data_IF_229181366779
#
_entry.id   IF_229181366779
#
_cell.length_a   1.000
_cell.length_b   1.000
_cell.length_c   1.000
_cell.angle_alpha   90.00
_cell.angle_beta   90.00
_cell.angle_gamma   90.00
#
_symmetry.space_group_name_H-M   'P 1'
#
loop_
_entity.id
_entity.type
_entity.pdbx_description
1 polymer ?
#
# COMPACT_ATOMS: atom_id res chain seq x y z
N UNK A 1 1.61 13.08 31.87
CA UNK A 1 2.22 13.42 32.79
C UNK A 1 1.47 12.75 34.38
N UNK A 2 0.11 13.55 34.44
CA UNK A 2 -1.43 12.60 35.42
C UNK A 2 -1.10 11.42 35.84
N UNK A 3 -0.62 10.40 34.96
CA UNK A 3 -1.28 9.04 34.42
C UNK A 3 0.35 8.59 35.18
N UNK A 4 1.57 9.26 34.69
CA UNK A 4 2.93 8.60 35.12
C UNK A 4 2.96 8.74 36.56
N UNK A 5 2.60 10.04 36.72
CA UNK A 5 2.88 10.37 38.57
C UNK A 5 1.96 8.97 39.50
N UNK A 6 0.71 9.34 39.08
CA UNK A 6 -0.41 8.49 39.50
C UNK A 6 0.68 7.06 39.93
N UNK A 7 0.68 6.59 39.29
CA UNK A 7 1.14 5.18 38.74
C UNK A 7 2.97 4.91 38.79
N UNK A 8 3.68 5.94 39.53
CA UNK A 8 5.32 6.05 39.67
C UNK A 8 5.84 5.15 40.63
N UNK A 9 6.63 4.33 40.03
CA UNK A 9 6.83 2.74 40.77
C UNK A 9 5.63 1.96 41.33
N UNK A 10 5.20 1.58 40.40
CA UNK A 10 3.80 0.73 40.69
C UNK A 10 3.78 0.08 39.38
N UNK A 11 2.84 -1.11 39.24
CA UNK A 11 2.30 -1.54 37.88
C UNK A 11 0.93 -0.60 37.90
N UNK A 12 0.84 -0.86 36.64
CA UNK A 12 -0.18 -0.59 35.58
C UNK A 12 -0.92 -1.67 34.77
N UNK A 13 -2.29 -1.35 34.91
CA UNK A 13 -3.19 -1.97 33.62
C UNK A 13 -3.67 -1.24 32.85
N UNK A 14 -4.21 -1.68 31.41
CA UNK A 14 -4.47 -0.87 30.34
C UNK A 14 -5.88 -0.04 30.53
N UNK A 15 -6.51 0.06 31.70
CA UNK A 15 -7.56 0.58 32.17
C UNK A 15 -7.19 1.38 32.62
N UNK A 16 -6.13 1.88 33.34
CA UNK A 16 -5.37 3.18 34.30
C UNK A 16 -4.68 4.10 32.93
N UNK A 17 -4.53 3.46 32.15
CA UNK A 17 -4.17 4.80 31.05
C UNK A 17 -5.77 4.95 30.64
N UNK A 18 -6.64 4.40 30.16
CA UNK A 18 -7.85 5.14 29.63
C UNK A 18 -8.44 6.31 30.68
N UNK A 19 -8.55 5.66 31.91
CA UNK A 19 -9.35 6.25 32.91
C UNK A 19 -8.34 7.94 32.95
N UNK A 20 -7.09 7.98 32.87
CA UNK A 20 -6.23 8.66 32.82
C UNK A 20 -6.34 9.78 31.88
N UNK A 21 -6.32 9.26 30.63
CA UNK A 21 -6.88 9.55 29.47
C UNK A 21 -8.32 10.35 29.08
N UNK A 22 -9.23 9.52 29.59
CA UNK A 22 -11.11 10.06 30.13
C UNK A 22 -11.01 11.40 30.66
N UNK A 23 -10.00 10.99 32.24
CA UNK A 23 -9.94 11.72 33.01
C UNK A 23 -9.40 13.26 32.14
N UNK A 24 -8.39 13.26 31.27
CA UNK A 24 -7.41 14.88 30.72
C UNK A 24 -8.55 15.29 29.81
N UNK A 25 -9.58 14.92 29.03
CA UNK A 25 -10.25 15.11 27.90
C UNK A 25 -11.83 15.75 28.09
N UNK A 26 -12.22 15.20 29.16
CA UNK A 26 -13.23 15.38 30.25
C UNK A 26 -14.95 14.61 29.44
N UNK A 27 -15.86 14.69 29.25
CA UNK A 27 -16.79 13.60 28.84
C UNK A 27 -16.57 13.21 27.08
N UNK A 28 -15.53 12.64 27.11
CA UNK A 28 -15.45 11.99 25.86
C UNK A 28 -15.60 10.72 26.46
N UNK A 29 -16.48 9.38 25.99
CA UNK A 29 -16.42 8.27 26.00
C UNK A 29 -14.64 6.96 25.79
N UNK A 30 -13.69 7.82 26.30
CA UNK A 30 -12.24 7.27 25.65
C UNK A 30 -12.80 5.78 26.39
N UNK A 31 -13.16 5.15 27.59
CA UNK A 31 -12.96 3.90 27.94
C UNK A 31 -13.64 3.41 27.30
N UNK A 32 -14.93 3.49 26.66
CA UNK A 32 -15.54 2.54 25.96
C UNK A 32 -15.28 2.15 24.49
N UNK A 33 -14.75 3.59 24.12
CA UNK A 33 -13.82 3.26 23.14
C UNK A 33 -12.76 2.69 22.55
N UNK A 34 -11.88 2.27 23.53
CA UNK A 34 -10.58 1.42 23.78
C UNK A 34 -11.06 0.29 24.16
N UNK A 35 -12.30 0.27 24.90
CA UNK A 35 -12.52 -1.51 25.12
C UNK A 35 -13.24 -2.16 24.23
N UNK A 36 -13.83 -1.36 23.48
CA UNK A 36 -14.43 -1.54 22.12
C UNK A 36 -13.25 -2.81 21.07
N UNK A 37 -12.17 -1.86 21.06
CA UNK A 37 -11.06 -1.71 20.23
C UNK A 37 -9.75 -3.02 20.66
N UNK A 38 -10.10 -3.16 22.17
CA UNK A 38 -8.75 -4.09 22.63
C UNK A 38 -9.04 -5.44 23.21
N UNK A 39 -10.20 -5.41 23.29
CA UNK A 39 -10.53 -7.03 24.23
C UNK A 39 -11.79 -7.50 22.64
N UNK A 40 -12.00 -7.46 21.82
CA UNK A 40 -12.32 -8.04 20.69
C UNK A 40 -11.31 -7.93 19.45
N UNK A 41 -11.30 -9.30 19.29
CA UNK A 41 -10.63 -9.73 17.99
C UNK A 41 -11.14 -9.33 16.66
N UNK A 42 -9.62 -8.56 15.64
CA UNK A 42 -9.96 -8.06 14.28
C UNK A 42 -10.48 -6.40 14.57
N UNK A 43 -10.75 -5.78 13.31
CA UNK A 43 -11.01 -4.43 12.86
C UNK A 43 -11.89 -4.13 12.19
N UNK A 44 -12.83 -2.85 12.38
CA UNK A 44 -14.17 -2.58 11.50
C UNK A 44 -13.39 -1.82 10.22
N UNK A 45 -14.05 -2.22 9.00
CA UNK A 45 -14.54 -2.27 7.92
C UNK A 45 -15.88 -1.17 7.77
N UNK A 46 -15.67 0.12 7.67
CA UNK A 46 -16.50 1.26 7.49
C UNK A 46 -16.89 1.33 6.06
N UNK A 47 -17.97 1.12 5.88
CA UNK A 47 -18.66 1.10 4.34
C UNK A 47 -19.19 2.54 3.93
N UNK A 48 -19.09 3.13 3.53
CA UNK A 48 -20.00 4.63 2.97
C UNK A 48 -20.17 4.52 1.52
N UNK A 49 -21.51 4.84 1.45
CA UNK A 49 -21.86 5.18 -0.03
C UNK A 49 -23.56 6.26 0.17
N UNK A 50 -23.49 6.36 -1.24
CA UNK A 50 -24.69 7.68 -1.13
C UNK A 50 -25.86 6.99 -1.29
N UNK A 51 -26.78 7.85 -0.56
CA UNK A 51 -28.33 7.59 -0.73
C UNK A 51 -29.03 8.64 -0.63
N UNK A 52 -29.32 8.99 -2.04
CA UNK A 52 -29.63 10.20 -2.50
C UNK A 52 -29.07 11.67 -2.29
N UNK A 53 -29.15 12.26 -1.50
CA UNK A 53 -28.36 13.56 -0.87
C UNK A 53 -27.80 13.45 0.41
N UNK A 54 -27.63 11.96 1.00
CA UNK A 54 -27.09 11.31 1.97
C UNK A 54 -25.86 10.65 2.18
N UNK A 55 -24.65 10.71 2.46
CA UNK A 55 -23.74 9.36 2.85
C UNK A 55 -24.14 8.97 3.94
N UNK A 56 -23.95 7.59 3.89
CA UNK A 56 -24.49 6.73 4.93
C UNK A 56 -23.12 5.74 5.28
N UNK A 57 -22.67 5.75 6.41
CA UNK A 57 -21.84 5.20 6.70
C UNK A 57 -22.16 4.04 7.91
N UNK A 58 -22.09 2.83 7.77
CA UNK A 58 -21.93 1.45 8.20
C UNK A 58 -20.99 1.01 8.86
N UNK A 59 -20.73 -0.27 9.58
CA UNK A 59 -19.76 -0.97 9.81
C UNK A 59 -19.91 -2.14 10.05
N UNK A 60 -18.70 -3.07 9.89
CA UNK A 60 -18.93 -4.38 9.90
C UNK A 60 -17.23 -5.02 10.20
N UNK A 61 -17.47 -6.06 10.56
CA UNK A 61 -15.47 -6.67 10.61
C UNK A 61 -15.35 -6.90 9.60
N UNK A 62 -13.70 -6.54 9.18
CA UNK A 62 -13.29 -7.15 8.28
C UNK A 62 -12.50 -8.39 8.20
N UNK A 63 -12.54 -8.74 7.29
CA UNK A 63 -12.56 -10.19 6.69
C UNK A 63 -11.84 -10.53 5.47
N UNK A 64 -11.03 -11.09 5.60
CA UNK A 64 -10.92 -12.32 3.95
C UNK A 64 -11.45 -13.03 3.59
N UNK A 65 -12.40 -13.63 4.97
CA UNK A 65 -13.45 -14.75 4.66
C UNK A 65 -14.80 -14.45 5.08
N UNK A 66 -15.81 -15.01 4.35
CA UNK A 66 -17.17 -14.49 4.74
C UNK A 66 -17.60 -14.69 6.03
N UNK A 67 -17.20 -16.16 6.54
CA UNK A 67 -17.19 -16.52 7.95
C UNK A 67 -16.64 -15.10 9.23
N UNK A 68 -15.78 -14.86 9.12
CA UNK A 68 -14.71 -13.40 9.88
C UNK A 68 -15.89 -12.23 9.27
N UNK A 69 -16.36 -12.08 8.11
CA UNK A 69 -17.27 -10.75 7.67
C UNK A 69 -18.89 -11.03 8.30
N UNK A 70 -19.11 -11.96 8.27
CA UNK A 70 -20.42 -12.44 9.14
C UNK A 70 -20.71 -11.98 10.55
N UNK A 71 -19.28 -11.93 11.23
CA UNK A 71 -19.26 -11.69 12.61
C UNK A 71 -19.66 -10.63 13.31
N UNK A 72 -20.78 -10.58 14.41
CA UNK A 72 -21.81 -9.69 14.81
C UNK A 72 -20.74 -8.45 15.62
N UNK A 73 -19.19 -8.46 15.18
CA UNK A 73 -18.90 -7.83 16.45
C UNK A 73 -18.51 -6.28 15.87
N UNK A 74 -19.31 -5.07 16.70
CA UNK A 74 -19.26 -4.17 16.80
C UNK A 74 -18.54 -3.08 17.16
N UNK A 75 -17.30 -2.35 17.17
CA UNK A 75 -16.63 -1.09 17.42
C UNK A 75 -17.41 0.67 17.83
N UNK A 76 -16.99 0.91 18.81
CA UNK A 76 -16.54 2.03 18.46
C UNK A 76 -15.82 3.05 17.89
N UNK A 77 -16.07 3.35 16.52
CA UNK A 77 -15.26 3.83 15.77
C UNK A 77 -15.43 5.36 15.44
N UNK A 78 -14.18 5.66 16.17
CA UNK A 78 -14.22 7.50 15.69
C UNK A 78 -13.76 7.63 14.49
N UNK A 79 -14.64 8.17 13.28
CA UNK A 79 -14.87 8.59 12.06
C UNK A 79 -14.57 10.27 11.76
N UNK A 80 -13.25 10.41 11.02
CA UNK A 80 -13.08 11.63 10.01
C UNK A 80 -13.65 11.66 8.69
N UNK A 81 -14.71 12.65 8.44
CA UNK A 81 -15.32 12.54 7.51
C UNK A 81 -14.84 14.43 6.81
N UNK A 82 -14.24 14.36 5.81
CA UNK A 82 -14.35 15.38 4.81
C UNK A 82 -15.04 15.18 3.49
N UNK A 83 -15.90 16.20 3.41
CA UNK A 83 -16.52 16.36 2.03
C UNK A 83 -16.34 17.50 0.89
N UNK A 84 -15.83 17.31 -0.10
CA UNK A 84 -14.99 18.22 -0.97
C UNK A 84 -13.86 18.73 -0.19
N UNK A 85 -14.03 20.73 -0.53
CA UNK A 85 -13.01 21.05 0.46
C UNK A 85 -13.76 21.84 1.58
N UNK A 86 -14.92 21.51 2.37
CA UNK A 86 -15.35 21.35 3.49
C UNK A 86 -14.46 21.10 5.06
N UNK A 87 -14.80 22.00 5.80
CA UNK A 87 -14.14 21.25 7.19
C UNK A 87 -14.70 19.86 7.58
N UNK A 88 -13.62 19.16 8.21
CA UNK A 88 -13.59 17.59 8.57
C UNK A 88 -14.64 17.75 9.72
N UNK A 89 -15.23 16.98 9.63
CA UNK A 89 -16.69 16.31 10.40
C UNK A 89 -16.12 15.28 10.92
N UNK A 90 -16.54 15.28 12.34
CA UNK A 90 -15.91 14.16 13.68
C UNK A 90 -17.74 13.40 13.68
N UNK A 91 -17.53 12.27 13.86
CA UNK A 91 -18.47 11.46 14.51
C UNK A 91 -18.06 10.18 15.11
N UNK A 92 -18.99 9.65 16.14
CA UNK A 92 -18.83 8.28 16.71
C UNK A 92 -19.44 7.21 16.17
N UNK A 93 -19.14 6.06 15.16
CA UNK A 93 -19.82 4.84 14.23
C UNK A 93 -19.93 4.08 15.52
N UNK A 94 -21.64 3.76 15.58
CA UNK A 94 -21.36 2.59 16.69
C UNK A 94 -22.31 1.14 15.44
N UNK A 95 -23.64 0.50 16.07
CA UNK A 95 -23.97 -0.46 15.38
C UNK A 95 -25.25 0.43 14.96
N UNK A 96 -25.86 1.30 14.99
CA UNK A 96 -26.68 2.20 13.84
C UNK A 96 -25.79 2.90 13.22
N UNK A 97 -26.08 2.74 11.58
CA UNK A 97 -25.42 3.47 10.79
C UNK A 97 -26.04 4.90 10.65
N UNK A 98 -24.81 5.88 10.72
CA UNK A 98 -24.99 7.36 10.92
C UNK A 98 -25.13 7.89 9.17
N UNK A 99 -25.84 9.01 9.15
CA UNK A 99 -26.16 9.72 7.92
C UNK A 99 -26.14 11.20 7.73
N UNK A 100 -25.55 12.29 6.67
CA UNK A 100 -24.50 12.95 6.91
C UNK A 100 -25.50 13.47 5.26
N UNK A 101 -25.84 14.68 5.62
CA UNK A 101 -26.33 15.47 4.31
C UNK A 101 -25.04 16.17 3.50
N UNK A 102 -25.05 16.33 2.61
CA UNK A 102 -24.59 16.21 1.17
C UNK A 102 -24.90 17.67 0.59
N UNK A 103 -24.08 18.74 0.92
CA UNK A 103 -24.40 19.72 0.08
C UNK A 103 -24.66 20.05 -1.28
N UNK A 104 -23.51 19.02 -2.06
CA UNK A 104 -22.85 18.79 -3.01
C UNK A 104 -22.89 17.19 -3.43
N UNK A 105 -23.55 16.63 -3.81
CA UNK A 105 -24.03 14.76 -4.06
C UNK A 105 -22.89 14.42 -4.60
N UNK A 106 -22.24 15.26 -5.88
CA UNK A 106 -21.42 14.86 -6.68
C UNK A 106 -19.46 14.99 -5.76
N UNK A 107 -20.09 15.55 -4.79
CA UNK A 107 -18.37 16.14 -3.79
C UNK A 107 -17.55 14.93 -3.94
N UNK A 108 -16.20 14.94 -3.80
CA UNK A 108 -15.33 13.96 -3.49
C UNK A 108 -15.58 13.45 -1.85
N UNK A 109 -15.79 12.61 -1.53
CA UNK A 109 -15.85 12.12 0.20
C UNK A 109 -14.86 11.47 0.37
N UNK A 110 -14.19 12.04 1.70
CA UNK A 110 -13.15 11.43 2.07
C UNK A 110 -13.02 10.82 3.25
N UNK A 111 -13.39 9.55 3.53
CA UNK A 111 -13.53 8.68 4.83
C UNK A 111 -12.05 8.64 5.58
N UNK A 112 -12.25 8.59 7.08
CA UNK A 112 -10.70 8.70 7.57
C UNK A 112 -9.99 9.95 7.11
N UNK A 113 -9.97 10.62 7.02
CA UNK A 113 -9.39 12.12 6.80
C UNK A 113 -8.17 12.02 7.40
N UNK A 114 -6.94 12.30 6.91
CA UNK A 114 -5.91 12.76 7.72
C UNK A 114 -5.10 11.01 8.45
N UNK A 115 -6.10 9.88 8.19
CA UNK A 115 -5.52 8.67 8.51
C UNK A 115 -5.49 8.44 10.05
N UNK A 116 -6.50 9.19 10.67
CA UNK A 116 -6.29 8.45 12.10
C UNK A 116 -6.93 7.58 12.91
N UNK A 117 -8.16 6.83 12.03
CA UNK A 117 -8.88 5.83 12.44
C UNK A 117 -8.08 4.34 11.99
N UNK A 118 -7.99 3.13 12.80
CA UNK A 118 -7.87 2.56 13.07
C UNK A 118 -9.17 1.39 12.28
N UNK A 119 -9.28 1.62 11.17
CA UNK A 119 -9.83 0.85 10.18
C UNK A 119 -9.85 1.18 8.65
N UNK A 120 -10.80 0.02 8.32
CA UNK A 120 -10.57 0.17 6.61
C UNK A 120 -11.59 0.73 5.78
N UNK A 121 -11.71 1.41 5.00
CA UNK A 121 -12.99 2.21 3.92
C UNK A 121 -13.34 1.66 2.83
N UNK A 122 -14.79 1.15 3.00
CA UNK A 122 -14.88 0.49 1.44
C UNK A 122 -16.06 1.74 1.09
N UNK A 123 -15.60 2.04 -0.22
CA UNK A 123 -16.79 2.70 -0.73
C UNK A 123 -17.37 2.63 -1.89
N UNK A 124 -18.98 2.96 -2.24
CA UNK A 124 -19.04 2.19 -3.08
C UNK A 124 -18.99 2.55 -4.28
N UNK A 125 -19.63 2.27 -5.68
CA UNK A 125 -19.10 2.18 -7.07
C UNK A 125 -19.38 4.26 -7.35
N UNK A 126 -20.07 4.60 -7.07
CA UNK A 126 -20.33 6.23 -6.84
C UNK A 126 -19.60 6.99 -6.59
N UNK A 127 -18.86 6.78 -4.86
CA UNK A 127 -17.95 7.19 -4.38
C UNK A 127 -16.60 6.89 -4.81
N UNK A 128 -16.38 6.21 -5.34
CA UNK A 128 -15.10 5.84 -5.86
C UNK A 128 -14.94 6.40 -6.92
N UNK A 129 -15.79 6.39 -8.04
CA UNK A 129 -16.05 7.28 -9.38
C UNK A 129 -15.28 8.39 -9.28
N UNK A 130 -15.71 9.23 -8.46
CA UNK A 130 -15.27 10.92 -7.62
C UNK A 130 -13.45 10.75 -7.62
N UNK A 131 -13.01 9.82 -7.42
CA UNK A 131 -11.69 9.82 -7.07
C UNK A 131 -11.15 10.26 -8.62
N UNK A 132 -11.24 11.27 -9.61
CA UNK A 132 -10.74 11.56 -10.46
C UNK A 132 -9.26 11.45 -9.53
N UNK A 133 -8.10 11.91 -11.15
CA UNK A 133 -6.96 11.87 -11.32
C UNK A 133 -6.87 13.80 -10.65
N UNK A 134 -7.15 14.58 -10.30
CA UNK A 134 -7.24 15.86 -10.64
C UNK A 134 -8.23 15.89 -9.13
N UNK A 135 -9.05 14.96 -8.52
CA UNK A 135 -9.32 15.03 -7.00
C UNK A 135 -8.07 14.28 -5.99
N UNK A 136 -7.08 13.24 -6.56
CA UNK A 136 -6.30 12.67 -5.89
C UNK A 136 -5.19 13.55 -5.77
N UNK A 137 -4.52 14.58 -6.59
CA UNK A 137 -4.25 15.73 -6.24
C UNK A 137 -4.67 16.25 -5.11
N UNK A 138 -5.42 16.04 -4.79
CA UNK A 138 -5.99 17.49 -2.84
C UNK A 138 -6.01 16.37 -2.16
N UNK A 139 -5.81 15.04 -2.08
CA UNK A 139 -5.82 14.16 -1.07
C UNK A 139 -4.16 14.52 -0.50
N UNK A 140 -4.33 14.15 1.12
CA UNK A 140 -2.92 13.99 1.39
C UNK A 140 -2.35 12.64 1.14
N UNK A 141 -0.79 12.64 1.17
CA UNK A 141 -0.33 11.02 0.98
C UNK A 141 -1.18 10.16 1.50
N UNK A 142 -1.30 9.91 2.89
CA UNK A 142 -1.94 8.82 3.80
C UNK A 142 -3.46 8.56 3.16
N UNK A 143 -3.76 9.64 2.75
CA UNK A 143 -5.42 9.35 2.22
C UNK A 143 -5.19 8.95 1.03
N UNK A 144 -4.23 9.08 -0.20
CA UNK A 144 -3.94 8.21 -1.21
C UNK A 144 -3.76 7.00 -1.15
N UNK A 145 -2.48 6.30 -0.04
CA UNK A 145 -2.19 5.27 0.36
C UNK A 145 -3.29 4.47 0.74
N UNK A 146 -3.94 5.13 1.76
CA UNK A 146 -5.39 4.27 2.46
C UNK A 146 -6.14 3.68 0.88
N UNK A 147 -6.59 4.80 0.34
CA UNK A 147 -7.49 4.42 -0.97
C UNK A 147 -7.14 3.17 -1.46
N UNK A 148 -5.85 3.29 -1.67
CA UNK A 148 -4.66 2.38 -2.70
C UNK A 148 -5.13 1.01 -1.83
N UNK A 149 -4.33 1.05 -0.82
CA UNK A 149 -4.48 -0.22 0.42
C UNK A 149 -6.07 -0.92 0.89
N UNK A 150 -6.65 -0.16 0.79
CA UNK A 150 -7.98 -0.34 1.18
C UNK A 150 -9.25 -1.39 -0.33
N UNK A 151 -8.62 -0.74 -1.50
CA UNK A 151 -9.07 -0.81 -2.32
C UNK A 151 -8.44 -2.45 -2.47
N UNK A 152 -7.05 -2.44 -2.53
CA UNK A 152 -6.57 -3.68 -2.63
C UNK A 152 -6.88 -5.03 -1.94
N UNK A 153 -6.86 -4.09 -0.56
CA UNK A 153 -7.66 -5.89 0.26
C UNK A 153 -8.54 -6.09 0.33
N UNK A 154 -9.78 -5.05 -0.18
CA UNK A 154 -10.78 -5.21 -0.33
C UNK A 154 -11.34 -6.29 -2.24
N UNK A 155 -10.36 -6.51 -2.75
CA UNK A 155 -10.18 -7.08 -4.29
C UNK A 155 -9.64 -8.94 -3.31
N UNK A 156 -8.56 -8.62 -2.58
CA UNK A 156 -8.41 -10.01 -1.81
C UNK A 156 -9.44 -10.20 -0.76
N UNK A 157 -10.62 -9.58 -0.39
CA UNK A 157 -11.39 -9.80 0.65
C UNK A 157 -12.88 -10.67 -0.54
N UNK A 158 -12.86 -10.37 -2.12
CA UNK A 158 -13.80 -10.38 -2.71
C UNK A 158 -15.22 -9.41 -2.92
N UNK A 159 -13.99 -8.34 -2.05
CA UNK A 159 -15.38 -7.50 -1.74
C UNK A 159 -15.23 -6.47 -3.05
N UNK A 160 -14.09 -6.22 -3.60
CA UNK A 160 -14.45 -5.36 -5.12
C UNK A 160 -13.49 -6.28 -6.11
N UNK A 161 -14.44 -5.91 -7.17
CA UNK A 161 -13.58 -6.93 -8.60
C UNK A 161 -12.18 -5.91 -9.18
N UNK A 162 -10.91 -7.06 -9.37
CA UNK A 162 -9.60 -6.63 -9.86
C UNK A 162 -9.77 -5.56 -11.06
N UNK A 163 -10.99 -5.64 -11.84
CA UNK A 163 -11.46 -4.71 -12.67
C UNK A 163 -11.47 -3.31 -12.35
N UNK A 164 -12.21 -3.22 -11.14
CA UNK A 164 -12.22 -2.03 -10.21
C UNK A 164 -10.68 -1.27 -9.86
N UNK A 165 -10.06 -2.23 -9.08
CA UNK A 165 -9.15 -1.76 -8.53
C UNK A 165 -7.79 -1.08 -9.30
N UNK A 166 -8.14 -1.94 -11.00
CA UNK A 166 -7.08 -1.58 -12.35
C UNK A 166 -7.30 -0.37 -12.25
N UNK A 167 -8.97 0.21 -12.73
CA UNK A 167 -9.26 1.57 -12.83
C UNK A 167 -8.91 2.80 -11.77
N UNK A 168 -9.43 2.53 -10.90
CA UNK A 168 -8.75 3.21 -9.44
C UNK A 168 -7.04 3.44 -9.64
N UNK A 169 -6.28 2.35 -10.03
CA UNK A 169 -4.90 2.63 -10.15
C UNK A 169 -4.66 3.10 -11.41
N UNK A 170 -5.23 3.64 -12.53
CA UNK A 170 -4.54 4.27 -13.56
C UNK A 170 -5.00 5.87 -13.77
N UNK A 171 -5.62 6.02 -12.25
CA UNK A 171 -6.13 7.36 -11.87
C UNK A 171 -4.83 8.16 -11.23
N UNK A 172 -3.63 7.17 -10.45
CA UNK A 172 -2.36 7.77 -10.23
C UNK A 172 -1.62 7.88 -10.90
N UNK A 173 -1.69 8.43 -12.25
CA UNK A 173 -0.22 8.51 -13.18
C UNK A 173 0.28 9.82 -12.36
N UNK A 174 -0.26 11.03 -11.99
CA UNK A 174 0.35 11.82 -11.15
C UNK A 174 1.38 11.61 -9.74
N UNK A 175 0.85 10.65 -9.53
CA UNK A 175 1.67 9.64 -8.01
C UNK A 175 3.09 10.01 -8.24
N UNK A 176 4.24 10.91 -7.28
CA UNK A 176 5.12 10.80 -6.47
C UNK A 176 5.55 10.57 -5.23
N UNK A 177 4.70 9.60 -4.68
CA UNK A 177 5.40 9.36 -3.30
C UNK A 177 5.54 7.65 -3.24
N UNK A 178 6.68 6.99 -2.80
CA UNK A 178 7.10 6.10 -2.65
C UNK A 178 6.24 4.94 -2.06
N UNK A 179 5.81 5.54 -0.92
CA UNK A 179 4.32 4.31 -0.52
C UNK A 179 3.34 4.20 -0.71
N UNK A 180 2.94 5.28 -1.44
CA UNK A 180 1.55 5.18 -2.02
C UNK A 180 1.88 4.51 -3.99
N UNK A 181 3.42 4.27 -4.28
CA UNK A 181 3.33 2.97 -5.58
C UNK A 181 3.86 2.20 -4.99
N UNK A 182 4.37 1.74 -4.12
CA UNK A 182 4.39 0.20 -3.20
C UNK A 182 3.32 -0.05 -2.48
N UNK A 183 2.14 0.46 -2.54
CA UNK A 183 0.65 -0.24 -2.40
C UNK A 183 0.47 -0.56 -4.16
N UNK A 184 -0.12 0.24 -4.36
CA UNK A 184 -0.07 0.30 -5.96
C UNK A 184 0.89 -0.98 -6.57
N UNK A 185 1.80 -1.29 -6.72
CA UNK A 185 2.79 -2.28 -7.19
C UNK A 185 2.21 -3.70 -6.46
N UNK A 186 1.76 -3.57 -5.20
CA UNK A 186 1.27 -5.19 -4.46
C UNK A 186 0.30 -5.23 -5.15
N UNK A 187 -0.66 -4.80 -5.41
CA UNK A 187 -2.14 -4.91 -5.98
C UNK A 187 -1.90 -5.12 -7.13
N UNK A 188 -0.91 -4.77 -8.16
CA UNK A 188 -0.57 -5.07 -9.41
C UNK A 188 0.11 -6.37 -9.63
N UNK A 189 0.76 -6.05 -8.58
CA UNK A 189 1.80 -7.83 -8.45
C UNK A 189 0.90 -8.89 -7.93
N UNK A 190 0.05 -8.74 -7.54
CA UNK A 190 -1.20 -9.23 -6.75
C UNK A 190 -2.24 -10.27 -8.36
N UNK A 191 -2.24 -9.03 -8.83
CA UNK A 191 -3.12 -9.18 -10.23
C UNK A 191 -2.62 -10.05 -11.20
N UNK A 192 -1.21 -9.74 -11.47
CA UNK A 192 -0.50 -10.35 -12.29
C UNK A 192 -0.35 -11.95 -12.08
N UNK A 193 -0.30 -12.24 -10.77
CA UNK A 193 0.05 -13.54 -10.53
C UNK A 193 -1.58 -14.51 -10.74
N UNK A 194 -2.32 -14.22 -11.08
CA UNK A 194 -3.78 -14.54 -11.66
C UNK A 194 -4.30 -14.49 -13.10
N UNK A 195 -3.35 -14.13 -13.58
CA UNK A 195 -3.66 -13.92 -14.84
C UNK A 195 -2.95 -14.24 -15.97
N UNK A 196 -3.39 -14.61 -17.01
CA UNK A 196 -2.25 -15.21 -18.25
C UNK A 196 -3.01 -15.05 -19.48
N UNK A 197 -1.78 -16.14 -20.24
CA UNK A 197 -2.28 -15.34 -21.95
C UNK A 197 -2.80 -13.73 -22.40
N UNK A 198 -3.93 -13.74 -23.08
CA UNK A 198 -3.60 -12.14 -23.11
C UNK A 198 -4.32 -11.27 -22.57
N UNK A 199 -5.06 -11.74 -21.09
CA UNK A 199 -4.96 -10.39 -19.90
C UNK A 199 -3.70 -10.33 -19.09
N UNK A 200 -2.49 -11.30 -19.74
CA UNK A 200 -1.77 -11.01 -18.53
C UNK A 200 -0.82 -9.75 -19.86
N UNK A 201 -0.51 -10.30 -20.61
CA UNK A 201 -0.30 -8.99 -22.21
C UNK A 201 -1.09 -7.87 -21.77
N UNK A 202 -2.10 -7.40 -21.63
CA UNK A 202 -2.66 -6.28 -21.33
C UNK A 202 -2.81 -5.69 -20.26
N UNK A 203 -2.59 -6.64 -18.96
CA UNK A 203 -2.03 -5.76 -18.02
C UNK A 203 -0.69 -5.28 -17.95
N UNK A 204 0.07 -5.93 -18.57
CA UNK A 204 1.62 -5.53 -18.66
C UNK A 204 1.74 -4.32 -19.43
N UNK A 205 0.81 -4.16 -20.68
CA UNK A 205 0.35 -2.83 -20.75
C UNK A 205 -0.06 -1.73 -20.29
N UNK A 206 -1.06 -1.90 -19.64
CA UNK A 206 -1.86 -1.03 -18.90
C UNK A 206 -0.50 -0.64 -17.86
N UNK A 207 -0.10 -1.70 -17.04
CA UNK A 207 1.12 -1.22 -16.05
C UNK A 207 2.18 -0.15 -17.03
N UNK A 208 2.94 -0.16 -18.34
CA UNK A 208 3.83 0.69 -18.62
C UNK A 208 3.07 1.82 -18.82
N UNK A 209 2.01 1.93 -19.00
CA UNK A 209 1.49 2.97 -19.19
C UNK A 209 0.86 4.00 -18.13
N UNK A 210 1.24 3.46 -17.24
CA UNK A 210 0.33 3.81 -15.68
C UNK A 210 1.83 4.43 -15.14
N UNK A 211 3.27 3.75 -15.65
CA UNK A 211 4.45 3.97 -14.61
C UNK A 211 5.11 4.93 -15.10
N UNK A 212 5.27 5.17 -16.62
CA UNK A 212 6.09 6.10 -17.81
C UNK A 212 5.89 7.44 -17.17
N UNK A 213 4.28 7.65 -17.13
CA UNK A 213 4.66 9.39 -16.48
C UNK A 213 5.84 9.57 -15.07
N UNK A 214 5.53 8.67 -14.11
CA UNK A 214 6.05 8.81 -13.04
C UNK A 214 7.76 8.32 -13.27
N UNK A 215 8.12 7.30 -14.32
CA UNK A 215 9.74 7.14 -14.03
C UNK A 215 9.93 8.50 -15.26
N UNK A 216 9.61 8.58 -15.79
CA UNK A 216 9.86 10.10 -16.70
C UNK A 216 10.14 11.18 -16.06
N UNK A 217 9.42 11.44 -15.34
CA UNK A 217 9.33 12.93 -13.96
C UNK A 217 10.91 12.58 -13.27
N UNK A 218 10.92 11.26 -12.74
CA UNK A 218 12.09 10.94 -11.68
C UNK A 218 13.48 10.78 -12.42
N UNK A 219 13.23 10.06 -13.68
CA UNK A 219 14.23 9.73 -14.30
C UNK A 219 15.01 8.53 -14.19
N UNK A 220 16.22 8.31 -15.19
CA UNK A 220 17.33 6.54 -14.89
C UNK A 220 18.31 7.44 -14.10
N UNK A 221 18.54 8.64 -13.89
CA UNK A 221 19.96 9.14 -13.51
C UNK A 221 19.42 10.02 -11.80
N UNK A 222 20.04 9.74 -11.06
CA UNK A 222 19.89 10.69 -10.04
C UNK A 222 20.69 11.95 -10.16
N UNK A 223 19.49 12.99 -9.41
CA UNK A 223 20.02 14.37 -9.43
C UNK A 223 20.88 14.55 -8.46
N UNK A 224 21.32 15.66 -8.46
CA UNK A 224 22.48 15.74 -7.76
C UNK A 224 21.69 16.33 -6.76
N UNK A 225 21.72 15.91 -5.01
CA UNK A 225 21.24 16.33 -4.11
C UNK A 225 19.73 15.47 -3.51
N UNK A 226 19.68 15.04 -4.66
CA UNK A 226 17.96 14.31 -4.24
C UNK A 226 17.97 13.60 -3.23
N UNK A 227 16.86 13.45 -2.44
CA UNK A 227 16.82 13.02 -1.33
C UNK A 227 16.47 10.94 -1.51
N UNK A 228 16.74 10.43 -0.28
CA UNK A 228 17.01 9.06 -0.47
C UNK A 228 15.53 8.37 -1.19
N UNK A 229 14.31 9.17 -0.38
CA UNK A 229 13.10 8.15 -0.65
C UNK A 229 12.82 8.47 -2.66
N UNK A 230 13.33 9.67 -3.15
CA UNK A 230 13.48 9.87 -4.66
C UNK A 230 14.27 8.74 -4.97
N UNK A 231 15.14 8.06 -4.64
CA UNK A 231 15.94 7.16 -4.81
C UNK A 231 15.32 5.55 -5.28
N UNK A 232 14.70 5.79 -3.73
CA UNK A 232 14.03 4.36 -3.58
C UNK A 232 12.14 4.31 -4.86
N UNK A 233 12.17 5.73 -4.50
CA UNK A 233 10.85 5.93 -5.83
C UNK A 233 11.42 5.20 -7.31
N UNK A 234 12.17 6.14 -7.58
CA UNK A 234 12.87 5.47 -8.86
C UNK A 234 13.43 3.77 -8.74
N UNK A 235 13.95 3.27 -7.77
CA UNK A 235 14.27 1.92 -7.67
C UNK A 235 13.03 1.32 -7.86
N UNK A 236 11.95 1.43 -7.38
CA UNK A 236 10.56 0.76 -7.56
C UNK A 236 10.06 0.63 -8.56
N UNK A 237 10.21 2.33 -9.43
CA UNK A 237 9.43 2.72 -10.59
C UNK A 237 9.87 1.53 -11.81
N UNK A 238 11.52 1.92 -11.84
CA UNK A 238 12.18 1.21 -12.98
C UNK A 238 11.85 -0.54 -12.79
N UNK A 239 11.49 -1.13 -11.32
CA UNK A 239 11.32 -2.72 -11.23
C UNK A 239 9.73 -2.62 -11.48
N UNK A 240 8.77 -2.14 -11.35
CA UNK A 240 7.11 -1.74 -11.28
C UNK A 240 7.26 -1.64 -13.28
N UNK A 241 8.14 -1.16 -14.28
CA UNK A 241 8.05 -1.09 -15.35
C UNK A 241 8.76 -2.30 -16.32
N UNK A 242 10.06 -2.72 -15.57
CA UNK A 242 10.67 -4.17 -16.19
C UNK A 242 9.98 -5.10 -15.98
N UNK A 243 9.45 -5.19 -14.65
CA UNK A 243 9.46 -6.92 -14.07
C UNK A 243 7.67 -6.83 -14.47
N UNK A 244 7.17 -6.31 -13.58
CA UNK A 244 5.53 -6.53 -13.68
C UNK A 244 4.51 -5.93 -15.24
N UNK A 245 5.73 -4.67 -15.74
CA UNK A 245 5.16 -3.93 -17.02
C UNK A 245 5.62 -5.20 -18.29
N UNK A 246 6.84 -5.83 -17.98
CA UNK A 246 7.43 -6.64 -19.40
C UNK A 246 8.34 -5.82 -20.01
N UNK A 247 8.92 -4.83 -19.87
CA UNK A 247 9.35 -3.59 -20.75
C UNK A 247 10.84 -3.74 -20.43
N UNK A 248 11.41 -4.35 -22.07
CA UNK A 248 12.13 -5.45 -22.58
C UNK A 248 13.75 -3.92 -22.34
N UNK A 249 12.99 -3.06 -22.98
CA UNK A 249 14.24 -1.46 -22.81
C UNK A 249 14.36 -1.49 -21.34
N UNK A 250 13.29 -1.51 -20.30
CA UNK A 250 13.74 -1.27 -19.08
C UNK A 250 14.94 -2.56 -18.34
N UNK A 251 14.31 -3.82 -18.81
CA UNK A 251 15.16 -4.85 -18.36
C UNK A 251 16.82 -4.64 -19.28
N UNK A 252 16.69 -4.71 -20.01
CA UNK A 252 17.98 -4.45 -20.87
C UNK A 252 18.55 -3.26 -19.87
N UNK A 253 18.19 -2.29 -19.84
CA UNK A 253 19.35 -1.12 -19.17
C UNK A 253 19.26 -1.66 -17.99
N UNK A 254 18.81 -2.47 -17.21
CA UNK A 254 19.19 -3.34 -15.53
C UNK A 254 20.17 -3.56 -15.62
N UNK A 255 20.79 -4.63 -17.11
CA UNK A 255 21.48 -6.01 -17.30
C UNK A 255 23.09 -4.34 -17.09
N UNK A 256 22.58 -3.44 -18.71
CA UNK A 256 24.35 -2.56 -18.36
C UNK A 256 24.39 -2.03 -17.40
N UNK A 257 23.33 -1.58 -16.32
CA UNK A 257 23.77 -0.19 -15.35
C UNK A 257 24.71 -1.68 -14.07
N UNK A 258 24.07 -3.47 -14.02
CA UNK A 258 24.73 -4.04 -13.18
C UNK A 258 26.07 -4.74 -13.48
N UNK A 259 26.13 -4.90 -15.20
CA UNK A 259 27.56 -5.09 -15.69
C UNK A 259 28.45 -3.84 -15.25
N UNK A 260 27.75 -2.41 -15.72
CA UNK A 260 29.00 -1.09 -15.16
C UNK A 260 28.87 -1.33 -13.62
N UNK A 261 28.62 -1.74 -12.81
CA UNK A 261 28.78 -2.17 -11.40
C UNK A 261 29.54 -3.19 -11.40
N UNK A 262 29.56 -4.26 -11.61
CA UNK A 262 30.50 -5.08 -11.61
C UNK A 262 31.97 -4.26 -11.86
N UNK A 263 31.96 -3.97 -12.80
CA UNK A 263 33.52 -2.85 -13.47
C UNK A 263 33.79 -1.56 -12.72
N UNK A 264 32.99 -0.90 -11.91
CA UNK A 264 32.80 0.20 -11.19
C UNK A 264 32.22 0.36 -10.25
N UNK A 265 32.00 -0.56 -9.34
CA UNK A 265 30.70 -0.25 -7.82
C UNK A 265 30.51 1.15 -8.38
N UNK A 266 31.63 2.22 -8.05
CA UNK A 266 30.99 3.33 -7.49
C UNK A 266 30.18 4.05 -8.99
N UNK A 267 30.44 4.02 -10.54
CA UNK A 267 29.60 4.26 -11.39
C UNK A 267 28.47 4.24 -11.25
N UNK A 268 27.51 3.37 -10.76
CA UNK A 268 26.23 3.34 -10.48
C UNK A 268 25.26 3.67 -9.16
N UNK A 269 24.57 4.28 -9.20
CA UNK A 269 23.88 4.59 -7.90
C UNK A 269 23.37 2.96 -7.20
N UNK A 270 23.76 2.90 -5.37
CA UNK A 270 22.97 1.80 -4.92
C UNK A 270 21.99 1.43 -4.87
N UNK A 271 21.19 2.20 -5.21
CA UNK A 271 19.85 1.93 -5.14
C UNK A 271 19.46 1.59 -6.44
N UNK A 272 20.26 1.92 -7.49
CA UNK A 272 19.68 1.08 -8.78
C UNK A 272 20.43 0.19 -8.93
N UNK A 273 21.92 -0.20 -8.86
CA UNK A 273 22.50 -1.44 -8.68
C UNK A 273 21.34 -2.72 -7.94
N UNK A 274 20.83 -1.50 -6.47
CA UNK A 274 19.45 -3.11 -6.24
C UNK A 274 18.84 -3.82 -7.02
N UNK A 275 18.47 -2.49 -7.62
CA UNK A 275 17.33 -2.70 -8.55
C UNK A 275 17.57 -3.63 -9.58
N UNK A 276 18.68 -2.81 -10.61
CA UNK A 276 18.98 -3.76 -11.64
C UNK A 276 19.19 -5.40 -11.04
N UNK A 277 19.58 -5.69 -10.14
CA UNK A 277 20.33 -7.31 -9.41
C UNK A 277 18.37 -7.70 -9.47
N UNK A 278 17.59 -7.46 -8.57
CA UNK A 278 16.06 -8.02 -8.67
C UNK A 278 15.96 -8.36 -9.73
N UNK A 279 15.86 -7.28 -10.88
CA UNK A 279 15.18 -7.00 -12.51
C UNK A 279 15.66 -7.90 -12.86
N UNK A 280 17.25 -8.21 -13.26
CA UNK A 280 18.26 -9.34 -13.35
C UNK A 280 17.46 -10.53 -12.96
N UNK A 281 17.39 -10.71 -11.80
CA UNK A 281 16.58 -12.08 -10.95
C UNK A 281 15.21 -12.49 -11.75
N UNK A 282 14.62 -11.59 -11.55
CA UNK A 282 13.30 -11.82 -11.97
C UNK A 282 13.14 -12.20 -13.66
N UNK A 283 13.54 -11.43 -13.85
CA UNK A 283 13.69 -11.85 -15.53
C UNK A 283 14.71 -12.78 -16.57
N UNK A 284 15.61 -13.03 -15.63
CA UNK A 284 17.01 -13.62 -15.91
C UNK A 284 16.40 -15.29 -16.41
N UNK A 285 17.86 -15.64 -16.93
CA UNK A 285 18.02 -17.47 -17.33
C UNK A 285 18.69 -17.72 -16.18
N UNK A 286 19.53 -19.11 -16.95
CA UNK A 286 20.39 -20.42 -16.23
C UNK A 286 21.72 -19.60 -16.03
N UNK A 287 22.10 -18.81 -16.62
CA UNK A 287 22.92 -17.98 -16.86
C UNK A 287 23.20 -16.83 -15.68
N UNK A 288 22.18 -15.94 -15.73
CA UNK A 288 22.47 -15.19 -14.76
C UNK A 288 22.02 -15.85 -13.23
N UNK A 289 21.41 -16.97 -12.76
CA UNK A 289 21.00 -17.89 -12.12
C UNK A 289 22.59 -18.32 -11.35
N UNK A 290 23.71 -18.88 -12.14
CA UNK A 290 24.39 -19.19 -12.28
C UNK A 290 25.54 -17.94 -11.69
N UNK A 291 25.81 -16.70 -12.14
CA UNK A 291 26.49 -15.45 -11.66
C UNK A 291 26.02 -15.47 -10.14
N UNK A 292 24.82 -15.53 -9.48
CA UNK A 292 24.08 -15.01 -8.23
C UNK A 292 24.65 -15.75 -7.30
N UNK A 293 24.31 -17.40 -7.53
CA UNK A 293 24.81 -18.35 -6.49
C UNK A 293 26.63 -18.62 -6.45
N UNK A 294 27.11 -18.06 -7.37
CA UNK A 294 28.53 -17.57 -7.32
C UNK A 294 28.69 -16.49 -6.57
N UNK A 295 27.86 -15.64 -6.81
CA UNK A 295 27.93 -14.57 -5.61
C UNK A 295 27.73 -14.68 -4.39
N UNK A 296 26.39 -16.05 -3.85
CA UNK A 296 26.07 -15.80 -2.70
C UNK A 296 27.24 -16.73 -2.35
N UNK A 297 27.63 -17.82 -2.93
CA UNK A 297 29.05 -18.96 -2.01
C UNK A 297 30.54 -18.17 -2.03
N UNK A 298 30.72 -16.95 -2.73
CA UNK A 298 31.67 -16.06 -2.53
C UNK A 298 31.92 -15.23 -1.39
N UNK A 299 30.21 -14.71 -1.08
CA UNK A 299 30.35 -13.08 -0.46
C UNK A 299 30.95 -13.07 0.96
N UNK A 300 31.95 -12.19 0.74
CA UNK A 300 32.59 -11.53 2.12
C UNK A 300 32.08 -10.86 3.45
N UNK A 301 30.81 -10.95 3.18
CA UNK A 301 29.86 -10.11 4.06
C UNK A 301 28.63 -11.16 4.15
N UNK A 302 27.91 -10.70 5.17
CA UNK A 302 26.51 -11.57 5.04
C UNK A 302 25.33 -10.69 4.62
N UNK A 303 25.50 -9.61 4.60
CA UNK A 303 24.64 -8.86 3.95
C UNK A 303 24.60 -9.25 2.20
N UNK A 304 25.88 -8.84 1.72
CA UNK A 304 26.25 -9.55 0.33
C UNK A 304 25.77 -10.91 0.30
N UNK A 305 25.75 -11.94 1.52
CA UNK A 305 25.64 -13.22 1.06
C UNK A 305 23.50 -12.97 0.98
N UNK A 306 23.17 -12.59 1.89
CA UNK A 306 21.76 -12.16 1.83
C UNK A 306 21.01 -11.43 0.49
N UNK A 307 22.07 -10.61 0.08
CA UNK A 307 21.25 -9.93 -1.55
C UNK A 307 21.01 -10.83 -2.02
N UNK A 308 22.29 -11.71 -2.54
CA UNK A 308 22.39 -12.88 -3.34
C UNK A 308 21.35 -13.99 -4.18
N UNK A 309 21.01 -14.19 -1.83
CA UNK A 309 20.00 -15.31 -1.64
C UNK A 309 18.70 -14.73 -2.06
N UNK A 310 18.32 -13.54 -1.70
CA UNK A 310 16.80 -12.74 -2.25
C UNK A 310 17.05 -12.71 -3.66
N UNK A 311 18.34 -12.57 -4.56
CA UNK A 311 18.02 -12.29 -5.75
C UNK A 311 17.74 -14.27 -6.32
N UNK A 312 18.60 -14.90 -6.01
CA UNK A 312 17.80 -16.34 -6.15
C UNK A 312 16.55 -16.70 -6.09
N UNK A 313 15.76 -16.76 -5.31
CA UNK A 313 14.76 -16.48 -5.19
C UNK A 313 13.31 -15.56 -5.93
N UNK A 314 13.92 -14.69 -6.65
CA UNK A 314 13.14 -13.96 -7.37
C UNK A 314 13.01 -14.44 -8.63
N UNK A 315 14.16 -15.54 -9.17
CA UNK A 315 13.74 -16.41 -10.29
C UNK A 315 12.18 -16.86 -10.54
N UNK A 316 11.57 -17.26 -11.50
CA UNK A 316 10.32 -17.71 -12.10
C UNK A 316 10.25 -18.81 -12.64
N UNK A 317 11.52 -19.51 -12.85
CA UNK A 317 11.79 -20.89 -13.04
C UNK A 317 11.65 -22.37 -12.07
N UNK A 318 10.78 -23.18 -12.18
CA UNK A 318 10.54 -23.84 -11.21
C UNK A 318 11.82 -24.89 -11.03
N UNK A 319 12.06 -25.28 -11.94
CA UNK A 319 13.70 -25.84 -11.79
C UNK A 319 14.68 -24.83 -10.57
N UNK A 320 14.82 -23.39 -11.04
CA UNK A 320 16.08 -22.91 -10.37
C UNK A 320 15.28 -22.29 -8.97
N UNK A 321 13.59 -22.39 -8.94
CA UNK A 321 13.59 -22.17 -7.27
C UNK A 321 13.61 -23.41 -6.38
N UNK A 322 13.56 -24.49 -6.94
CA UNK A 322 13.68 -25.60 -6.09
C UNK A 322 15.40 -25.52 -6.10
N UNK A 323 15.94 -25.68 -6.86
CA UNK A 323 17.79 -25.53 -6.44
C UNK A 323 18.10 -24.51 -5.45
N UNK A 324 16.99 -23.55 -5.23
CA UNK A 324 17.34 -22.60 -4.38
C UNK A 324 16.89 -22.78 -2.69
N UNK A 325 15.66 -23.63 -2.81
CA UNK A 325 15.37 -24.14 -1.68
C UNK A 325 16.09 -25.29 -1.39
N UNK A 326 17.06 -25.91 -1.83
CA UNK A 326 18.26 -27.28 -1.99
C UNK A 326 19.53 -26.42 -0.91
N UNK A 327 19.56 -25.08 -1.22
CA UNK A 327 20.97 -24.42 -0.84
C UNK A 327 20.73 -24.64 0.66
#
# INVERSE_FOLDING_TARGET
RRYLRTHEHGNTETSDLWDAIGAAVGDEPVRSLMDSSIWQPGFPLVRARVEGRELVLDQQRFGFDEATRSDPSIWQVPVHVRVGGAAERRLLLGAEPQRLALDDPAAVVVVNAGGHGFYRVAYDQALRERFTADALRGLTTIERYQLVDDAWNAVVAEQLAAASFLGLAERFTGEDNHAVWQALAAGLRGIGRLVEGDAHAALRQRIRDLVAPALGRVGWTPAAGEGPLTAKLRGLLVSVSAVLGGDVDAQRRCRELLAAADTDPASVHPELVATAINVVAATGDDTDYERFLGQFRRADTPQAQLRALYALAEFDSEVLVQRTCDL
#
